data_IF_257539016432
#
_entry.id   IF_257539016432
#
_cell.length_a   1.000
_cell.length_b   1.000
_cell.length_c   1.000
_cell.angle_alpha   90.00
_cell.angle_beta   90.00
_cell.angle_gamma   90.00
#
_symmetry.space_group_name_H-M   'P 1'
#
loop_
_entity.id
_entity.type
_entity.pdbx_description
1 polymer ?
#
# COMPACT_ATOMS: atom_id res chain seq x y z
N UNK A 1 -2.00 -20.88 -19.34
CA UNK A 1 -2.22 -20.53 -21.02
C UNK A 1 -3.00 -22.01 -21.75
N UNK A 2 -2.76 -23.02 -22.04
CA UNK A 2 -3.05 -23.82 -22.85
C UNK A 2 -4.97 -24.24 -22.15
N UNK A 3 -5.03 -24.32 -21.07
CA UNK A 3 -6.52 -24.59 -20.79
C UNK A 3 -7.30 -23.19 -20.72
N UNK A 4 -7.02 -21.74 -20.56
CA UNK A 4 -7.47 -20.50 -20.68
C UNK A 4 -7.76 -20.45 -21.96
N UNK A 5 -6.97 -21.01 -22.92
CA UNK A 5 -7.25 -20.83 -24.33
C UNK A 5 -8.06 -22.09 -24.80
N UNK A 6 -8.02 -23.18 -24.37
CA UNK A 6 -9.24 -24.06 -24.63
C UNK A 6 -10.56 -23.71 -24.35
N UNK A 7 -10.84 -23.12 -23.07
CA UNK A 7 -12.12 -22.59 -22.54
C UNK A 7 -12.23 -20.80 -23.65
N UNK A 8 -11.48 -20.90 -23.90
CA UNK A 8 -11.99 -19.88 -24.76
C UNK A 8 -12.57 -20.08 -26.17
N UNK A 9 -11.59 -20.97 -26.93
CA UNK A 9 -11.94 -21.77 -28.13
C UNK A 9 -13.54 -22.41 -27.81
N UNK A 10 -13.57 -22.73 -27.13
CA UNK A 10 -15.16 -23.93 -26.49
C UNK A 10 -16.21 -22.87 -25.81
N UNK A 11 -15.81 -21.40 -25.58
CA UNK A 11 -16.70 -20.78 -25.62
C UNK A 11 -17.42 -19.62 -26.70
N UNK A 12 -16.04 -19.67 -27.80
CA UNK A 12 -16.40 -19.00 -28.84
C UNK A 12 -17.23 -19.84 -29.62
N UNK A 13 -16.57 -21.35 -29.79
CA UNK A 13 -17.75 -22.52 -30.72
C UNK A 13 -19.12 -22.65 -30.29
N UNK A 14 -19.18 -22.43 -28.53
CA UNK A 14 -21.15 -22.00 -28.06
C UNK A 14 -21.41 -21.23 -28.35
N UNK A 15 -21.13 -19.60 -28.46
CA UNK A 15 -21.69 -18.48 -28.65
C UNK A 15 -21.80 -18.54 -30.27
N UNK A 16 -21.59 -19.32 -31.20
CA UNK A 16 -21.63 -19.40 -32.45
C UNK A 16 -22.91 -20.77 -33.21
N UNK A 17 -23.06 -21.32 -32.12
CA UNK A 17 -24.28 -22.52 -31.95
C UNK A 17 -25.34 -22.03 -31.40
N UNK A 18 -25.63 -20.81 -30.28
CA UNK A 18 -26.46 -20.27 -29.31
C UNK A 18 -27.04 -19.01 -29.74
N UNK A 19 -28.72 -18.39 -30.04
CA UNK A 19 -28.53 -17.80 -30.01
C UNK A 19 -28.65 -16.75 -28.58
N UNK A 20 -27.50 -16.79 -27.77
CA UNK A 20 -27.47 -16.26 -26.66
C UNK A 20 -27.44 -15.00 -26.46
N UNK A 21 -27.78 -14.68 -25.66
CA UNK A 21 -27.95 -12.90 -24.61
C UNK A 21 -27.15 -13.41 -23.86
N UNK A 22 -26.01 -14.05 -23.42
CA UNK A 22 -24.87 -13.72 -22.25
C UNK A 22 -24.16 -13.28 -22.99
N UNK A 23 -24.03 -11.95 -22.75
CA UNK A 23 -22.81 -11.06 -23.49
C UNK A 23 -21.64 -11.08 -22.32
N UNK A 24 -20.59 -12.00 -22.80
CA UNK A 24 -19.29 -11.87 -21.90
C UNK A 24 -18.60 -10.50 -22.80
N UNK A 25 -19.03 -8.89 -22.03
CA UNK A 25 -18.18 -8.12 -22.55
C UNK A 25 -16.80 -8.19 -22.30
N UNK A 26 -15.98 -7.69 -23.77
CA UNK A 26 -14.40 -7.36 -23.46
C UNK A 26 -14.38 -6.12 -22.57
N UNK A 27 -13.16 -6.36 -21.92
CA UNK A 27 -11.65 -7.40 -22.32
C UNK A 27 -12.20 -8.77 -21.75
N UNK A 28 -12.00 -10.38 -21.67
CA UNK A 28 -12.08 -11.30 -20.92
C UNK A 28 -10.78 -11.35 -20.05
N UNK A 29 -9.92 -10.96 -20.65
CA UNK A 29 -8.34 -11.53 -19.97
C UNK A 29 -7.41 -10.11 -19.67
N UNK A 30 -6.33 -9.70 -18.73
CA UNK A 30 -5.88 -8.89 -18.79
C UNK A 30 -4.36 -9.07 -18.18
N UNK A 31 -3.71 -8.92 -18.64
CA UNK A 31 -2.20 -9.05 -18.98
C UNK A 31 -1.25 -7.52 -18.07
N UNK A 32 -0.68 -8.23 -16.78
CA UNK A 32 0.08 -7.27 -16.11
C UNK A 32 1.58 -7.82 -16.30
N UNK A 33 1.89 -6.55 -16.65
CA UNK A 33 3.86 -7.14 -16.18
C UNK A 33 4.42 -7.26 -15.13
N UNK A 34 5.82 -6.94 -14.78
CA UNK A 34 6.57 -7.85 -13.46
C UNK A 34 6.55 -6.81 -12.52
N UNK A 35 5.39 -5.08 -13.01
CA UNK A 35 5.95 -3.62 -11.80
C UNK A 35 4.01 -3.81 -12.20
N UNK A 36 3.17 -4.61 -12.41
CA UNK A 36 1.85 -4.22 -12.64
C UNK A 36 1.23 -3.46 -13.24
N UNK A 37 2.11 -2.97 -14.48
CA UNK A 37 1.37 -2.12 -15.21
C UNK A 37 0.89 -2.97 -16.54
N UNK A 38 -0.48 -2.49 -17.06
CA UNK A 38 -0.69 -3.45 -17.72
C UNK A 38 -0.35 -3.21 -19.01
N UNK A 39 -0.16 -4.63 -19.64
CA UNK A 39 0.64 -4.81 -20.90
C UNK A 39 -0.18 -4.96 -21.84
N UNK A 40 -1.48 -5.75 -22.10
CA UNK A 40 -2.29 -5.61 -22.89
C UNK A 40 -3.85 -6.71 -22.56
N UNK A 41 -4.67 -6.29 -23.02
CA UNK A 41 -6.15 -6.76 -23.10
C UNK A 41 -6.52 -7.58 -24.17
N UNK A 42 -7.29 -8.76 -23.80
CA UNK A 42 -7.70 -9.81 -24.12
C UNK A 42 -9.00 -10.01 -24.65
N UNK A 43 -9.62 -9.99 -26.30
CA UNK A 43 -10.95 -10.96 -26.01
C UNK A 43 -10.78 -11.70 -26.37
N UNK A 44 -12.19 -12.25 -25.98
CA UNK A 44 -12.10 -14.32 -26.03
C UNK A 44 -11.84 -14.91 -27.53
N UNK A 45 -11.99 -13.80 -28.39
CA UNK A 45 -11.60 -14.34 -30.08
C UNK A 45 -10.17 -14.31 -30.67
N UNK A 46 -9.37 -13.24 -29.58
CA UNK A 46 -7.90 -12.68 -29.89
C UNK A 46 -7.14 -14.07 -28.73
N UNK A 47 -7.82 -14.38 -27.62
CA UNK A 47 -7.38 -15.98 -27.16
C UNK A 47 -7.49 -17.04 -28.02
N UNK A 48 -8.90 -16.95 -28.39
CA UNK A 48 -9.33 -18.39 -29.19
C UNK A 48 -7.69 -18.60 -30.13
N UNK A 49 -7.95 -17.41 -31.14
CA UNK A 49 -7.20 -17.23 -32.22
C UNK A 49 -5.62 -17.60 -32.27
N UNK A 50 -4.91 -16.84 -30.78
CA UNK A 50 -3.79 -16.39 -31.04
C UNK A 50 -2.58 -17.79 -30.64
N UNK A 51 -1.95 -18.40 -31.90
CA UNK A 51 -0.89 -19.41 -31.48
C UNK A 51 -0.12 -19.45 -30.19
N UNK A 52 0.35 -20.68 -29.96
CA UNK A 52 0.97 -21.10 -28.68
C UNK A 52 1.89 -20.05 -28.55
N UNK A 53 2.96 -19.70 -29.41
CA UNK A 53 4.26 -19.06 -29.45
C UNK A 53 3.49 -17.52 -28.69
N UNK A 54 2.67 -17.06 -29.43
CA UNK A 54 2.18 -15.30 -29.07
C UNK A 54 1.82 -15.33 -27.70
N UNK A 55 1.06 -16.32 -27.21
CA UNK A 55 0.32 -16.49 -26.15
C UNK A 55 1.61 -16.22 -24.97
N UNK A 56 2.35 -17.58 -25.10
CA UNK A 56 3.86 -17.36 -24.58
C UNK A 56 4.40 -16.26 -24.36
N UNK A 57 4.57 -15.79 -25.27
CA UNK A 57 5.80 -14.08 -25.21
C UNK A 57 5.09 -13.28 -24.44
N UNK A 58 3.50 -13.14 -24.82
CA UNK A 58 2.89 -12.58 -24.42
C UNK A 58 2.92 -12.21 -22.46
N UNK A 59 2.30 -13.69 -22.22
CA UNK A 59 1.54 -14.62 -20.54
C UNK A 59 3.34 -14.84 -19.50
N UNK A 60 4.45 -14.96 -20.42
CA UNK A 60 4.83 -15.77 -19.66
C UNK A 60 6.18 -14.76 -18.75
N UNK A 61 5.63 -15.38 -17.47
CA UNK A 61 6.59 -14.36 -16.20
C UNK A 61 5.65 -13.49 -16.36
N UNK A 62 3.92 -12.97 -16.03
CA UNK A 62 3.40 -11.98 -16.44
C UNK A 62 2.19 -12.72 -15.14
N UNK A 63 1.58 -11.64 -14.83
CA UNK A 63 0.04 -11.70 -13.74
C UNK A 63 -0.77 -11.79 -15.04
N UNK A 64 -1.65 -12.38 -15.77
CA UNK A 64 -2.74 -12.70 -16.15
C UNK A 64 -4.04 -12.81 -15.31
N UNK A 65 -5.16 -12.16 -15.23
CA UNK A 65 -6.16 -12.07 -14.59
C UNK A 65 -7.23 -12.15 -16.10
N UNK A 66 -7.74 -13.09 -15.38
CA UNK A 66 -9.05 -13.45 -15.89
C UNK A 66 -10.21 -13.77 -15.32
N UNK A 67 -11.43 -13.02 -16.45
CA UNK A 67 -13.00 -13.60 -16.28
C UNK A 67 -13.20 -14.54 -15.77
N UNK A 68 -13.74 -15.02 -14.56
CA UNK A 68 -14.19 -15.82 -14.37
C UNK A 68 -15.39 -17.01 -15.02
N UNK A 69 -16.37 -16.13 -15.75
CA UNK A 69 -17.58 -16.66 -16.99
C UNK A 69 -16.45 -17.33 -17.78
N UNK A 70 -15.21 -17.30 -17.96
CA UNK A 70 -14.76 -18.19 -18.37
C UNK A 70 -14.53 -19.65 -18.11
N UNK A 71 -15.15 -19.75 -16.99
CA UNK A 71 -14.77 -20.86 -16.02
C UNK A 71 -13.15 -21.73 -16.04
N UNK A 72 -12.73 -23.28 -15.89
CA UNK A 72 -11.74 -23.59 -16.31
C UNK A 72 -10.84 -24.14 -14.86
N UNK A 73 -11.31 -23.84 -13.56
CA UNK A 73 -11.64 -23.96 -12.45
C UNK A 73 -11.98 -25.48 -11.78
N UNK A 74 -11.64 -26.64 -11.44
CA UNK A 74 -12.18 -26.97 -10.89
C UNK A 74 -12.90 -27.17 -9.44
N UNK A 75 -13.20 -28.07 -8.49
CA UNK A 75 -14.17 -27.59 -7.33
C UNK A 75 -12.63 -27.64 -6.32
N UNK A 76 -11.38 -28.09 -6.72
CA UNK A 76 -10.28 -27.83 -5.72
C UNK A 76 -9.38 -26.63 -5.95
N UNK A 77 -10.25 -26.01 -7.00
CA UNK A 77 -9.21 -24.53 -7.27
C UNK A 77 -8.40 -24.77 -8.45
N UNK A 78 -8.10 -25.69 -9.23
CA UNK A 78 -6.67 -26.39 -9.94
C UNK A 78 -7.78 -26.03 -11.54
N UNK A 79 -6.25 -25.67 -12.31
CA UNK A 79 -6.93 -25.66 -13.79
C UNK A 79 -7.38 -26.29 -14.34
N UNK A 80 -8.16 -27.06 -15.05
CA UNK A 80 -8.88 -27.85 -15.51
C UNK A 80 -9.83 -27.35 -16.63
N UNK A 81 -9.62 -27.96 -18.05
CA UNK A 81 -10.26 -27.34 -19.07
C UNK A 81 -11.67 -27.77 -19.33
N UNK A 82 -12.02 -29.02 -18.69
CA UNK A 82 -13.29 -29.33 -18.63
C UNK A 82 -14.33 -28.94 -17.34
N UNK A 83 -13.41 -28.27 -16.48
CA UNK A 83 -14.54 -27.49 -15.76
C UNK A 83 -15.11 -26.10 -16.70
N UNK A 84 -16.53 -26.11 -16.84
CA UNK A 84 -16.88 -25.55 -18.05
C UNK A 84 -18.31 -24.25 -17.17
N UNK A 85 -18.28 -24.89 -16.40
CA UNK A 85 -18.73 -23.98 -14.83
C UNK A 85 -18.02 -22.65 -14.95
N UNK A 86 -19.19 -21.65 -14.73
CA UNK A 86 -18.08 -20.36 -13.64
C UNK A 86 -17.95 -20.68 -12.84
N UNK A 87 -16.60 -20.98 -12.06
CA UNK A 87 -16.48 -21.48 -10.87
C UNK A 87 -16.96 -20.36 -9.74
N UNK A 88 -17.30 -20.88 -8.49
CA UNK A 88 -17.44 -19.97 -7.13
C UNK A 88 -16.69 -18.49 -7.16
N UNK A 89 -16.94 -17.62 -7.49
CA UNK A 89 -16.22 -16.43 -7.23
C UNK A 89 -16.21 -14.95 -6.23
N UNK A 90 -15.29 -14.75 -5.96
CA UNK A 90 -15.98 -14.11 -4.66
C UNK A 90 -17.62 -12.86 -5.06
N UNK A 91 -17.26 -12.36 -5.82
CA UNK A 91 -18.41 -11.48 -6.74
C UNK A 91 -19.41 -12.10 -6.96
N UNK A 92 -19.76 -13.21 -7.23
CA UNK A 92 -20.83 -13.72 -7.39
C UNK A 92 -21.88 -14.03 -6.09
N UNK A 93 -23.36 -13.73 -6.81
CA UNK A 93 -24.24 -13.42 -5.86
C UNK A 93 -24.73 -14.46 -4.57
N UNK A 94 -23.84 -14.77 -4.06
CA UNK A 94 -24.39 -16.28 -3.04
C UNK A 94 -23.31 -16.92 -2.09
N UNK A 95 -22.89 -15.87 -1.42
CA UNK A 95 -22.06 -16.84 0.00
C UNK A 95 -22.87 -16.69 1.37
N UNK A 96 -23.30 -17.32 2.15
CA UNK A 96 -23.71 -16.98 3.77
C UNK A 96 -22.62 -17.00 4.59
N UNK A 97 -21.00 -16.62 4.06
CA UNK A 97 -20.21 -16.67 5.12
C UNK A 97 -19.52 -14.95 4.37
N UNK A 98 -19.39 -14.01 5.52
CA UNK A 98 -18.29 -13.21 4.98
C UNK A 98 -17.02 -13.20 4.19
N UNK A 99 -17.17 -13.36 3.68
CA UNK A 99 -15.50 -13.84 2.22
C UNK A 99 -15.10 -12.33 1.85
N UNK A 100 -15.13 -11.13 2.71
CA UNK A 100 -14.75 -10.13 2.57
C UNK A 100 -13.36 -10.68 3.80
N UNK A 101 -13.97 -11.21 5.00
CA UNK A 101 -12.88 -11.81 6.25
C UNK A 101 -11.77 -12.48 5.79
N UNK A 102 -12.32 -13.23 4.56
CA UNK A 102 -11.06 -14.23 4.27
C UNK A 102 -10.66 -14.34 3.01
N UNK A 103 -10.94 -13.35 1.94
CA UNK A 103 -9.69 -12.72 0.67
C UNK A 103 -10.35 -11.50 0.38
N UNK A 104 -9.12 -10.17 0.37
CA UNK A 104 -9.00 -9.09 0.99
C UNK A 104 -8.96 -7.86 -0.30
N UNK A 105 -9.39 -9.06 -1.44
CA UNK A 105 -9.39 -8.52 -2.84
C UNK A 105 -10.44 -8.57 -4.05
N UNK A 106 -10.84 -7.47 -4.60
CA UNK A 106 -12.14 -7.95 -5.65
C UNK A 106 -11.89 -6.95 -7.10
N UNK A 107 -11.89 -7.94 -8.20
CA UNK A 107 -11.66 -6.73 -9.38
C UNK A 107 -13.04 -6.53 -9.58
N UNK A 108 -13.01 -4.90 -9.84
CA UNK A 108 -14.54 -4.12 -10.34
C UNK A 108 -14.25 -3.80 -11.88
N UNK A 109 -15.25 -3.99 -12.50
CA UNK A 109 -15.49 -2.93 -14.04
C UNK A 109 -16.36 -2.45 -14.23
N UNK A 110 -16.57 -1.00 -14.47
CA UNK A 110 -17.64 -0.25 -14.95
C UNK A 110 -17.71 1.45 -14.34
N UNK A 111 -18.43 1.78 -14.34
CA UNK A 111 -18.72 3.51 -13.40
C UNK A 111 -18.04 3.30 -12.13
N UNK A 112 -16.84 3.92 -11.34
CA UNK A 112 -16.84 3.76 -10.16
C UNK A 112 -17.80 4.43 -9.61
N UNK A 113 -18.23 3.79 -8.30
CA UNK A 113 -18.88 4.35 -7.16
C UNK A 113 -18.32 5.61 -6.78
N UNK A 114 -19.00 7.06 -6.80
CA UNK A 114 -18.51 8.11 -6.04
C UNK A 114 -18.11 7.81 -4.15
N UNK A 115 -18.84 7.02 -3.58
CA UNK A 115 -19.49 6.23 -2.57
C UNK A 115 -18.50 5.13 -1.90
N UNK A 116 -18.32 5.24 -1.12
CA UNK A 116 -17.12 3.84 -1.09
C UNK A 116 -18.11 2.95 -0.64
N UNK A 117 -18.46 1.34 -0.89
CA UNK A 117 -18.86 0.66 -0.41
C UNK A 117 -18.27 -0.16 0.89
N UNK A 118 -19.13 -0.13 1.81
CA UNK A 118 -18.83 -0.46 3.35
C UNK A 118 -16.82 0.06 3.44
N UNK A 119 -16.60 -0.97 4.08
CA UNK A 119 -15.02 -1.24 3.91
C UNK A 119 -13.98 -1.48 2.68
N UNK A 120 -14.80 -1.41 1.93
CA UNK A 120 -13.88 -2.06 0.28
C UNK A 120 -13.04 -0.50 0.24
N UNK A 121 -11.88 -0.74 -0.58
CA UNK A 121 -10.87 0.79 -1.08
C UNK A 121 -10.66 0.40 -2.54
N UNK A 122 -10.42 1.49 -3.48
CA UNK A 122 -9.89 1.28 -4.26
C UNK A 122 -8.22 1.26 -4.28
N UNK A 123 -7.57 0.05 -4.77
CA UNK A 123 -6.43 0.46 -4.79
C UNK A 123 -6.13 0.73 -6.08
N UNK A 124 -4.18 1.75 -5.91
CA UNK A 124 -3.91 2.01 -7.14
C UNK A 124 -3.73 2.04 -8.52
N UNK A 125 -4.59 0.62 -8.66
CA UNK A 125 -4.60 0.41 -10.10
C UNK A 125 -6.26 0.57 -10.83
N UNK A 126 -6.00 1.42 -11.49
CA UNK A 126 -7.37 1.89 -12.18
C UNK A 126 -6.94 2.08 -13.51
N UNK A 127 -7.44 1.42 -14.32
CA UNK A 127 -7.61 1.35 -16.00
C UNK A 127 -8.91 1.82 -16.23
N UNK A 128 -8.76 2.70 -17.91
CA UNK A 128 -9.64 2.61 -18.26
C UNK A 128 -9.37 2.15 -19.19
N UNK A 129 -10.60 1.12 -20.10
CA UNK A 129 -11.16 0.71 -20.65
C UNK A 129 -11.01 1.14 -22.64
N UNK A 130 -11.79 2.19 -21.95
CA UNK A 130 -12.08 3.32 -23.39
C UNK A 130 -11.15 4.30 -22.67
N UNK A 131 -9.94 4.94 -23.89
CA UNK A 131 -8.42 5.86 -23.22
C UNK A 131 -9.65 7.38 -24.12
N UNK A 132 -10.41 7.37 -24.52
CA UNK A 132 -10.89 8.46 -25.61
C UNK A 132 -12.21 8.91 -25.18
N UNK A 133 -13.07 8.25 -23.98
CA UNK A 133 -14.36 8.81 -23.65
C UNK A 133 -13.43 9.51 -22.07
N UNK A 134 -14.19 10.05 -21.73
CA UNK A 134 -14.06 10.70 -20.27
C UNK A 134 -15.11 10.14 -19.41
N UNK A 135 -16.27 9.11 -20.01
CA UNK A 135 -17.12 8.60 -18.99
C UNK A 135 -17.09 6.75 -19.23
N UNK A 136 -15.57 6.53 -20.09
CA UNK A 136 -15.15 4.99 -20.14
C UNK A 136 -15.50 4.56 -18.86
N UNK A 137 -15.68 3.05 -19.50
CA UNK A 137 -15.83 2.00 -18.10
C UNK A 137 -14.43 1.74 -17.29
N UNK A 138 -14.54 2.10 -15.97
CA UNK A 138 -13.16 1.39 -15.64
C UNK A 138 -12.72 0.22 -15.10
N UNK A 139 -11.78 -0.22 -15.22
CA UNK A 139 -11.45 -1.91 -14.15
C UNK A 139 -10.35 -1.48 -12.87
N UNK A 140 -10.95 -1.81 -12.18
CA UNK A 140 -10.04 -1.10 -10.81
C UNK A 140 -10.02 -2.58 -9.85
N UNK A 141 -8.94 -2.58 -9.07
CA UNK A 141 -8.92 -3.23 -7.95
C UNK A 141 -9.44 -2.62 -6.55
N UNK A 142 -10.54 -3.59 -5.41
CA UNK A 142 -10.81 -2.92 -4.76
C UNK A 142 -10.23 -3.68 -3.29
N UNK A 143 -9.44 -3.56 -2.25
CA UNK A 143 -9.02 -4.35 -0.89
C UNK A 143 -9.99 -4.16 -0.12
N UNK A 144 -10.49 -4.76 0.83
CA UNK A 144 -10.94 -5.05 2.01
C UNK A 144 -10.32 -3.97 3.06
N UNK A 145 -10.55 -3.67 3.89
CA UNK A 145 -10.45 -2.70 4.68
C UNK A 145 -10.90 -2.63 6.29
N UNK A 146 -12.07 -3.78 6.67
CA UNK A 146 -12.39 -3.56 7.70
C UNK A 146 -11.61 -4.37 8.74
N UNK A 147 -12.42 -4.32 9.78
CA UNK A 147 -12.32 -5.11 11.04
C UNK A 147 -10.85 -6.13 11.34
N UNK A 148 -10.59 -6.64 10.31
CA UNK A 148 -9.38 -7.66 9.73
C UNK A 148 -8.87 -7.83 8.43
N UNK A 149 -8.44 -6.88 8.13
CA UNK A 149 -7.47 -6.43 7.12
C UNK A 149 -5.80 -6.20 7.61
N UNK A 150 -5.33 -7.03 6.84
CA UNK A 150 -4.03 -7.66 6.42
C UNK A 150 -3.21 -6.53 6.59
N UNK A 151 -2.80 -5.33 7.19
CA UNK A 151 -1.87 -4.20 6.73
C UNK A 151 -0.93 -4.75 5.57
N UNK A 152 -0.65 -6.02 5.25
CA UNK A 152 0.35 -6.44 5.22
C UNK A 152 0.16 -6.50 3.02
N UNK A 153 -1.16 -6.80 2.94
CA UNK A 153 -1.58 -7.29 1.79
C UNK A 153 -2.36 -5.52 1.12
N UNK A 154 -1.66 -5.43 0.47
CA UNK A 154 -1.68 -3.87 -0.02
C UNK A 154 -1.22 -2.76 0.24
N UNK A 155 -1.32 -1.48 -0.72
CA UNK A 155 -0.60 -0.22 -0.04
C UNK A 155 -0.91 0.19 1.43
N UNK A 156 -0.11 -0.01 2.11
CA UNK A 156 -0.22 0.52 3.60
C UNK A 156 -0.53 1.99 3.66
N UNK A 157 -0.16 2.91 2.70
CA UNK A 157 -0.87 4.40 2.79
C UNK A 157 -2.20 4.60 2.59
N UNK A 158 -3.50 3.24 2.25
CA UNK A 158 -4.64 3.15 2.51
C UNK A 158 -5.26 2.70 3.81
N UNK A 159 -5.92 3.64 4.43
CA UNK A 159 -6.69 3.23 5.19
C UNK A 159 -7.94 3.32 5.31
N UNK A 160 -8.97 2.87 6.31
CA UNK A 160 -10.09 2.96 6.21
C UNK A 160 -10.66 4.75 6.10
N UNK A 161 -10.13 5.07 7.20
CA UNK A 161 -10.15 6.40 7.86
C UNK A 161 -8.96 7.19 7.46
N UNK A 162 -9.24 8.89 6.67
CA UNK A 162 -7.69 9.84 6.51
C UNK A 162 -7.20 9.57 7.95
N UNK A 163 -6.17 9.79 8.00
CA UNK A 163 -5.08 9.47 9.35
C UNK A 163 -4.45 11.06 8.95
N UNK A 164 -4.71 11.73 9.89
CA UNK A 164 -3.43 12.98 9.97
C UNK A 164 -2.11 12.65 10.04
N UNK A 165 -0.64 13.08 9.70
CA UNK A 165 0.42 12.64 9.85
C UNK A 165 0.70 13.20 11.41
N UNK A 166 0.35 14.38 11.60
CA UNK A 166 0.43 14.50 13.60
C UNK A 166 -0.59 13.59 14.46
N UNK A 167 -1.72 13.20 14.31
CA UNK A 167 -2.31 12.09 14.82
C UNK A 167 -1.76 11.06 14.92
N UNK A 168 -1.31 10.66 13.59
CA UNK A 168 -0.69 9.16 13.43
C UNK A 168 0.91 9.35 14.26
N UNK A 169 1.54 10.37 14.24
CA UNK A 169 2.77 9.70 14.95
C UNK A 169 2.46 10.04 16.03
N UNK A 170 1.63 10.83 17.10
CA UNK A 170 1.22 10.81 18.24
C UNK A 170 0.61 9.27 18.40
N UNK A 171 -0.47 9.02 17.93
CA UNK A 171 -0.73 7.56 18.14
C UNK A 171 0.70 6.56 18.21
N UNK A 172 1.06 6.44 17.29
CA UNK A 172 2.51 5.50 16.92
C UNK A 172 3.42 5.55 18.00
N UNK A 173 3.69 6.85 18.76
CA UNK A 173 4.56 6.79 19.83
C UNK A 173 3.82 6.34 21.26
N UNK A 174 2.60 6.57 20.90
CA UNK A 174 1.83 5.99 22.34
C UNK A 174 2.02 4.70 22.56
N UNK A 175 1.79 3.90 20.97
CA UNK A 175 1.67 2.43 21.21
C UNK A 175 3.04 1.59 21.34
N UNK A 176 4.36 2.42 20.65
CA UNK A 176 5.47 2.20 20.87
C UNK A 176 6.00 2.37 22.49
N UNK A 177 5.63 3.15 23.42
CA UNK A 177 5.72 3.32 24.70
C UNK A 177 4.65 2.16 25.14
N UNK A 178 3.88 2.22 25.05
CA UNK A 178 3.16 1.05 25.70
C UNK A 178 3.74 -0.48 25.89
N UNK A 179 4.26 -0.51 24.70
CA UNK A 179 4.75 -1.97 23.83
C UNK A 179 5.89 -2.15 24.32
N UNK A 180 7.03 -0.76 24.92
CA UNK A 180 7.85 -1.08 25.61
C UNK A 180 7.90 -1.12 26.70
N UNK A 181 6.89 -0.83 27.71
CA UNK A 181 6.52 -1.18 28.86
C UNK A 181 6.19 -1.98 29.27
N UNK A 182 5.26 -2.83 28.12
CA UNK A 182 4.83 -4.55 28.72
C UNK A 182 6.04 -5.39 28.43
N UNK A 183 7.23 -5.01 27.52
CA UNK A 183 8.18 -5.71 27.37
C UNK A 183 9.16 -5.68 28.24
N UNK A 184 9.09 -4.75 29.38
CA UNK A 184 9.93 -4.36 30.54
C UNK A 184 11.52 -3.74 29.96
N UNK A 185 11.00 -3.05 28.96
CA UNK A 185 12.46 -2.12 28.27
C UNK A 185 12.97 -1.07 29.15
N UNK A 186 14.29 -0.93 29.52
CA UNK A 186 15.03 0.10 30.16
C UNK A 186 14.34 1.51 29.40
N UNK A 187 14.43 2.38 30.07
CA UNK A 187 14.12 3.76 29.80
C UNK A 187 14.53 4.43 28.68
N UNK A 188 15.99 4.41 28.41
CA UNK A 188 16.05 4.33 27.41
C UNK A 188 15.90 4.12 25.73
N UNK A 189 15.79 2.72 25.60
CA UNK A 189 15.21 1.86 24.62
C UNK A 189 14.16 2.52 24.95
N UNK A 190 12.91 2.89 25.44
CA UNK A 190 11.68 3.55 25.85
C UNK A 190 11.73 4.46 24.99
N UNK A 191 12.67 5.49 25.34
CA UNK A 191 12.99 6.29 25.10
C UNK A 191 13.08 6.69 23.32
N UNK A 192 13.99 5.72 23.15
CA UNK A 192 14.41 5.73 21.46
C UNK A 192 13.46 5.24 20.51
N UNK A 193 12.53 3.94 21.18
CA UNK A 193 11.66 3.37 20.68
C UNK A 193 10.19 4.43 20.21
N UNK A 194 10.51 5.24 21.53
CA UNK A 194 9.29 6.09 20.97
C UNK A 194 8.89 7.57 20.01
N UNK A 195 11.01 7.87 19.88
CA UNK A 195 11.19 9.05 18.96
C UNK A 195 11.34 8.48 17.94
N UNK A 196 11.59 6.98 17.60
CA UNK A 196 11.78 6.10 16.19
C UNK A 196 10.52 6.58 15.76
N UNK A 197 9.46 6.19 16.28
CA UNK A 197 8.14 5.71 16.38
C UNK A 197 7.00 7.34 15.51
N UNK A 198 7.66 8.14 17.17
CA UNK A 198 6.95 9.47 16.22
C UNK A 198 7.64 10.48 15.55
N UNK A 199 8.43 9.68 14.39
CA UNK A 199 9.33 10.31 13.58
C UNK A 199 9.13 9.33 12.02
N UNK A 200 8.73 8.16 12.21
CA UNK A 200 9.04 7.67 11.26
C UNK A 200 8.43 7.13 9.84
N UNK A 201 7.63 8.37 9.56
CA UNK A 201 6.72 9.04 8.84
C UNK A 201 6.62 10.28 8.24
N UNK A 202 8.03 11.11 8.75
CA UNK A 202 7.84 12.44 8.86
C UNK A 202 7.90 12.95 7.26
N UNK A 203 8.51 12.13 6.56
CA UNK A 203 8.69 12.15 4.88
C UNK A 203 7.83 11.89 4.27
N UNK A 204 6.61 11.48 4.99
CA UNK A 204 5.10 11.78 4.15
C UNK A 204 4.34 12.96 4.02
N UNK A 205 5.40 14.06 4.44
CA UNK A 205 5.00 15.69 4.46
C UNK A 205 5.51 16.13 3.51
N UNK A 206 5.81 15.55 2.62
CA UNK A 206 6.49 16.42 1.50
C UNK A 206 5.12 16.23 0.15
N UNK A 207 5.30 17.20 -0.81
CA UNK A 207 4.39 17.70 -1.03
C UNK A 207 3.87 16.54 -2.43
N UNK A 208 5.36 16.06 -3.47
CA UNK A 208 5.18 14.66 -3.59
C UNK A 208 4.50 13.99 -3.11
N UNK A 209 4.46 13.79 -2.08
CA UNK A 209 4.41 12.43 -1.48
C UNK A 209 2.41 12.63 -1.15
N UNK A 210 2.48 13.47 -0.34
CA UNK A 210 1.04 13.83 -0.75
C UNK A 210 -0.02 13.93 -1.63
N UNK A 211 0.36 14.27 -2.90
CA UNK A 211 -0.25 14.80 -4.35
C UNK A 211 0.13 13.07 -4.76
N UNK A 212 1.34 12.46 -4.58
CA UNK A 212 0.99 10.81 -5.52
C UNK A 212 -0.03 10.47 -4.21
N UNK A 213 -0.28 10.47 -3.17
CA UNK A 213 -1.39 9.45 -2.14
C UNK A 213 -2.61 9.84 -2.28
N UNK A 214 -2.71 10.99 -2.81
CA UNK A 214 -4.23 11.99 -3.38
C UNK A 214 -4.75 12.81 -1.94
N UNK A 215 -3.53 12.71 -1.07
CA UNK A 215 -4.11 13.36 -0.20
C UNK A 215 -4.88 14.43 -0.04
N UNK A 216 -6.21 14.88 0.56
CA UNK A 216 -7.17 16.18 0.59
C UNK A 216 -6.25 16.91 0.72
N UNK A 217 -7.05 18.62 0.13
CA UNK A 217 -6.49 19.62 0.28
C UNK A 217 -7.27 20.26 0.79
N UNK A 218 -7.03 20.12 2.36
CA UNK A 218 -7.81 20.87 2.88
C UNK A 218 -6.83 21.17 4.63
N UNK A 219 -7.43 22.01 5.54
CA UNK A 219 -6.75 22.70 6.37
C UNK A 219 -5.67 21.19 7.32
N UNK A 220 -6.64 20.17 7.14
CA UNK A 220 -5.79 19.15 8.17
C UNK A 220 -4.66 18.05 7.52
N UNK A 221 -4.11 18.52 6.07
CA UNK A 221 -2.95 18.39 5.30
C UNK A 221 -1.68 18.62 6.48
N UNK A 222 -0.63 17.88 6.34
CA UNK A 222 -0.93 16.64 6.41
C UNK A 222 -0.84 15.10 6.54
N UNK A 223 -1.76 14.44 5.57
CA UNK A 223 -1.66 13.02 6.05
C UNK A 223 -0.72 12.05 6.06
N UNK A 224 -0.64 10.70 7.38
CA UNK A 224 -0.32 9.96 7.42
C UNK A 224 -0.38 8.67 6.13
N UNK A 225 -2.03 8.32 6.27
CA UNK A 225 -2.55 7.46 5.92
C UNK A 225 -4.35 8.19 4.87
N UNK A 226 -4.65 8.01 3.73
CA UNK A 226 -5.37 8.32 2.82
C UNK A 226 -6.47 7.29 2.73
N UNK A 227 -7.92 8.06 1.79
CA UNK A 227 -8.84 6.60 1.73
C UNK A 227 -8.70 5.68 0.85
N UNK A 228 -7.67 5.81 -0.18
CA UNK A 228 -7.04 5.23 -1.45
C UNK A 228 -6.98 6.09 -2.69
N UNK A 229 -6.97 5.12 -3.64
CA UNK A 229 -6.51 5.83 -5.16
C UNK A 229 -5.63 6.18 -5.45
N UNK A 230 -3.85 6.59 -4.57
CA UNK A 230 -2.95 6.91 -4.47
C UNK A 230 -2.46 5.78 -5.40
N UNK A 231 -0.96 7.33 -6.67
CA UNK A 231 -0.35 6.52 -7.27
C UNK A 231 1.31 6.65 -7.12
N UNK A 232 1.42 5.06 -6.78
CA UNK A 232 2.88 5.22 -6.18
C UNK A 232 3.88 5.31 -7.40
N UNK A 233 3.61 5.14 -8.28
CA UNK A 233 4.31 5.85 -9.65
C UNK A 233 4.54 7.07 -10.03
N UNK A 234 4.01 7.88 -9.28
CA UNK A 234 4.15 9.19 -9.37
C UNK A 234 4.84 9.76 -8.35
N UNK A 235 5.44 8.54 -7.21
CA UNK A 235 6.74 9.11 -6.39
C UNK A 235 8.43 8.69 -7.22
N UNK A 236 8.40 8.87 -8.56
CA UNK A 236 9.44 8.40 -9.24
C UNK A 236 10.67 8.07 -8.31
N UNK A 237 10.39 7.35 -7.52
CA UNK A 237 11.27 6.55 -6.38
C UNK A 237 11.44 7.04 -5.64
N UNK A 238 10.96 8.18 -5.18
CA UNK A 238 11.33 8.60 -3.82
C UNK A 238 10.77 7.63 -2.56
N UNK A 239 11.09 7.89 -1.50
CA UNK A 239 10.75 6.80 -0.52
C UNK A 239 10.75 7.45 0.70
N UNK A 240 9.60 7.50 1.74
CA UNK A 240 9.28 8.58 2.77
C UNK A 240 10.10 8.44 4.11
N UNK A 241 10.56 6.84 3.91
CA UNK A 241 11.92 6.43 4.93
C UNK A 241 12.90 7.45 4.52
N UNK A 242 13.34 8.20 4.01
CA UNK A 242 14.36 8.64 2.84
C UNK A 242 14.43 10.27 3.56
N UNK A 243 12.82 10.55 3.36
CA UNK A 243 12.74 11.71 3.76
C UNK A 243 12.75 12.10 5.50
N UNK A 244 12.04 10.75 6.15
CA UNK A 244 12.34 10.99 7.56
C UNK A 244 13.58 10.55 8.28
N UNK A 245 14.61 9.89 7.22
CA UNK A 245 16.20 10.33 7.88
C UNK A 245 16.42 11.31 7.84
N UNK A 246 16.21 11.78 6.64
CA UNK A 246 17.34 13.29 6.49
C UNK A 246 16.42 14.46 7.25
N UNK A 247 15.15 14.43 7.88
CA UNK A 247 14.28 15.48 8.76
C UNK A 247 15.32 15.28 9.77
N UNK A 248 15.27 13.60 10.42
CA UNK A 248 15.38 13.35 11.46
C UNK A 248 17.28 13.93 12.11
N UNK A 249 17.51 13.85 10.83
CA UNK A 249 19.22 14.27 11.17
C UNK A 249 19.68 15.71 11.18
N UNK A 250 18.60 16.49 10.11
CA UNK A 250 19.13 17.77 9.66
C UNK A 250 17.07 18.34 9.56
N UNK A 251 17.55 19.85 10.85
CA UNK A 251 16.44 21.01 10.44
C UNK A 251 16.72 21.39 9.19
N UNK A 252 15.33 20.86 9.18
CA UNK A 252 14.73 21.26 7.23
C UNK A 252 14.48 22.39 7.59
N UNK A 253 14.93 23.44 7.11
CA UNK A 253 14.75 25.01 7.29
C UNK A 253 14.09 25.45 5.66
N UNK A 254 14.22 24.60 4.80
CA UNK A 254 13.64 24.68 3.48
C UNK A 254 11.98 25.51 3.34
N UNK A 255 11.85 25.77 2.63
CA UNK A 255 10.49 26.18 2.36
C UNK A 255 9.84 25.18 2.15
N UNK A 256 9.73 23.69 2.18
CA UNK A 256 9.18 22.80 2.41
C UNK A 256 8.30 22.83 3.98
N UNK A 257 9.60 22.98 4.80
CA UNK A 257 9.23 22.85 5.87
C UNK A 257 8.29 23.55 6.70
N UNK A 258 8.82 25.22 6.34
CA UNK A 258 8.09 26.63 6.50
C UNK A 258 6.34 26.44 6.07
N UNK A 259 5.60 25.70 4.78
CA UNK A 259 4.39 25.20 4.87
C UNK A 259 3.75 24.44 5.84
N UNK A 260 4.78 23.70 6.58
CA UNK A 260 3.98 22.67 7.56
C UNK A 260 3.26 23.51 8.74
N UNK A 261 1.98 22.83 9.02
CA UNK A 261 1.40 23.11 10.50
C UNK A 261 2.65 23.42 11.38
N UNK A 262 1.85 24.42 12.23
CA UNK A 262 2.38 24.74 13.60
C UNK A 262 2.94 24.15 14.60
N UNK A 263 1.43 23.08 14.57
CA UNK A 263 1.63 21.74 15.57
C UNK A 263 2.70 20.95 15.44
N UNK A 264 2.73 20.50 13.87
CA UNK A 264 3.33 19.35 13.58
C UNK A 264 4.93 19.75 13.39
N UNK A 265 5.13 21.09 13.42
CA UNK A 265 6.40 21.32 13.06
C UNK A 265 7.07 20.83 14.39
N UNK A 266 6.27 22.14 15.40
CA UNK A 266 6.53 22.01 17.03
C UNK A 266 7.18 19.99 17.55
N UNK A 267 5.94 19.26 17.11
CA UNK A 267 6.42 18.03 17.71
C UNK A 267 7.33 16.97 16.77
N UNK A 268 7.58 17.52 16.03
CA UNK A 268 9.12 17.26 15.06
C UNK A 268 10.07 17.90 15.86
N UNK A 269 10.11 19.25 16.17
CA UNK A 269 11.35 19.68 16.70
C UNK A 269 11.72 19.02 17.88
N UNK A 270 10.74 18.93 18.43
CA UNK A 270 10.58 18.21 20.20
C UNK A 270 11.02 16.89 19.97
N UNK A 271 10.68 15.99 18.85
CA UNK A 271 11.06 14.54 18.96
C UNK A 271 12.34 14.31 19.08
N UNK A 272 13.01 15.30 17.69
CA UNK A 272 14.22 15.72 17.08
C UNK A 272 15.26 16.04 18.02
N UNK A 273 14.86 16.95 19.52
CA UNK A 273 15.43 17.08 19.98
C UNK A 273 15.86 15.99 21.11
N UNK A 274 14.94 14.96 21.28
CA UNK A 274 14.86 13.77 22.01
C UNK A 274 15.76 12.80 21.70
N UNK A 275 15.39 13.19 20.34
CA UNK A 275 16.57 11.88 19.27
C UNK A 275 18.59 12.73 19.78
N UNK A 276 18.65 13.96 19.59
CA UNK A 276 19.48 14.25 19.60
C UNK A 276 20.46 14.31 21.48
N UNK A 277 19.06 13.98 22.28
CA UNK A 277 19.33 13.43 23.69
C UNK A 277 19.82 12.22 23.97
N UNK A 278 20.14 11.46 23.18
CA UNK A 278 19.72 9.12 23.21
C UNK A 278 21.79 9.59 23.08
N UNK A 279 22.17 8.78 23.76
CA UNK A 279 23.30 8.32 23.84
C UNK A 279 23.24 7.47 22.14
N UNK A 280 24.96 7.62 21.42
CA UNK A 280 25.15 7.28 20.48
C UNK A 280 24.80 6.03 19.60
N UNK A 281 24.74 4.85 20.42
CA UNK A 281 24.21 3.82 19.43
C UNK A 281 22.59 3.40 19.66
N UNK A 282 22.07 4.62 20.48
CA UNK A 282 20.54 4.15 20.87
C UNK A 282 20.11 5.38 19.56
N UNK A 283 20.73 6.70 19.22
CA UNK A 283 20.33 7.50 18.40
C UNK A 283 20.85 7.07 16.75
N UNK A 284 21.48 5.83 16.67
CA UNK A 284 21.81 5.00 15.63
C UNK A 284 20.96 4.42 15.47
N UNK A 285 20.49 3.48 16.31
CA UNK A 285 19.70 2.37 16.43
C UNK A 285 18.04 3.34 16.26
N UNK A 286 17.88 4.56 16.56
CA UNK A 286 16.54 5.27 16.33
C UNK A 286 16.05 5.29 14.84
N UNK A 287 17.44 6.08 14.27
CA UNK A 287 17.57 6.16 13.11
C UNK A 287 17.46 5.23 11.81
N UNK A 288 17.89 3.98 12.64
CA UNK A 288 17.81 3.01 11.73
C UNK A 288 16.49 2.43 11.53
N UNK A 289 15.60 2.42 12.68
CA UNK A 289 14.11 1.73 12.79
C UNK A 289 13.25 2.89 12.01
N UNK A 290 13.86 4.31 11.73
CA UNK A 290 12.84 5.52 10.78
C UNK A 290 13.52 5.23 9.08
N UNK A 291 14.53 4.43 8.88
CA UNK A 291 14.71 4.60 7.69
C UNK A 291 14.12 3.06 7.18
N UNK A 292 14.54 1.88 8.31
CA UNK A 292 13.75 0.73 7.84
C UNK A 292 12.45 -0.01 8.23
N UNK A 293 11.93 1.29 8.60
CA UNK A 293 10.18 0.15 8.95
C UNK A 293 9.47 0.16 7.74
N UNK A 294 9.77 -0.11 6.45
CA UNK A 294 9.13 -0.57 5.01
C UNK A 294 10.01 -1.35 4.56
N UNK A 295 11.04 -2.05 5.67
CA UNK A 295 12.21 -2.93 4.74
C UNK A 295 12.86 -2.42 3.93
N UNK A 296 13.28 -1.33 3.61
CA UNK A 296 14.46 -0.46 3.05
C UNK A 296 16.06 -0.39 3.50
N UNK A 297 16.71 -0.16 3.51
CA UNK A 297 17.71 0.37 4.31
C UNK A 297 18.33 -0.57 5.03
N UNK A 298 18.73 -2.24 4.39
CA UNK A 298 19.03 -3.59 4.53
C UNK A 298 19.34 -4.27 3.63
N UNK A 299 20.88 -3.31 2.86
CA UNK A 299 21.57 -2.24 3.42
C UNK A 299 21.43 -0.86 2.90
N UNK A 300 20.83 -0.83 1.52
CA UNK A 300 20.33 0.20 0.70
C UNK A 300 19.26 1.09 0.92
N UNK A 301 18.93 1.84 0.40
CA UNK A 301 17.76 3.01 0.12
C UNK A 301 18.24 3.85 -0.94
N UNK A 302 17.17 4.54 -2.00
CA UNK A 302 17.40 5.05 -2.87
C UNK A 302 17.70 6.67 -2.29
N UNK A 303 18.70 7.24 -2.58
CA UNK A 303 19.02 8.68 -2.58
C UNK A 303 18.31 9.44 -3.10
N UNK A 304 17.22 9.64 -2.86
CA UNK A 304 16.09 10.59 -3.46
C UNK A 304 15.70 11.30 -2.72
N UNK A 305 14.84 12.49 -2.36
CA UNK A 305 14.55 13.75 -1.82
C UNK A 305 13.97 14.36 -3.09
N UNK A 306 12.66 14.50 -2.90
CA UNK A 306 12.29 15.73 -3.74
C UNK A 306 11.77 17.11 -3.81
N UNK A 307 12.66 17.74 -1.94
CA UNK A 307 13.01 18.84 -1.76
C UNK A 307 14.12 19.21 -2.64
N UNK A 308 13.74 20.56 -3.58
CA UNK A 308 14.98 20.85 -4.90
C UNK A 308 15.94 21.85 -3.94
N UNK A 309 15.80 22.11 -2.66
CA UNK A 309 17.00 22.58 -2.22
C UNK A 309 17.95 21.79 -1.33
N UNK A 310 17.65 20.18 -1.50
CA UNK A 310 18.54 19.22 -1.05
C UNK A 310 19.61 18.79 -2.35
N UNK A 311 21.02 18.53 -2.29
CA UNK A 311 21.66 18.61 -3.22
C UNK A 311 21.56 17.17 -3.51
N UNK A 312 22.04 16.54 -4.56
CA UNK A 312 21.71 14.58 -4.87
C UNK A 312 23.13 14.70 -4.16
N UNK A 313 24.41 14.77 -4.11
CA UNK A 313 25.40 14.53 -3.31
C UNK A 313 24.98 14.43 -1.16
N UNK A 314 24.52 14.97 -0.79
CA UNK A 314 23.82 15.33 0.55
C UNK A 314 23.09 14.08 0.81
N UNK A 315 21.61 13.59 -0.70
CA UNK A 315 21.39 12.05 -0.44
C UNK A 315 21.72 11.11 -0.88
N UNK A 316 23.19 11.26 -1.82
CA UNK A 316 24.03 9.93 -1.90
C UNK A 316 24.43 9.72 -0.24
N UNK A 317 25.03 10.83 0.69
CA UNK A 317 25.46 10.63 1.46
C UNK A 317 25.01 9.60 2.65
N UNK A 318 23.86 10.54 2.49
CA UNK A 318 22.31 9.96 3.76
C UNK A 318 22.35 8.59 3.64
N UNK A 319 22.34 8.15 1.96
CA UNK A 319 22.30 6.73 1.80
C UNK A 319 23.11 5.82 2.57
N UNK A 320 24.58 6.14 1.77
CA UNK A 320 25.55 5.84 2.27
C UNK A 320 25.80 5.22 3.59
N UNK A 321 25.25 7.04 4.69
CA UNK A 321 25.30 6.56 6.17
C UNK A 321 24.66 5.79 6.50
N UNK A 322 23.34 5.54 5.82
CA UNK A 322 22.28 4.66 6.56
C UNK A 322 22.59 2.95 5.99
N UNK A 323 23.43 3.10 5.13
CA UNK A 323 23.92 1.15 4.91
C UNK A 323 25.22 0.95 5.66
N UNK A 324 25.99 2.41 6.18
CA UNK A 324 27.13 1.86 7.05
C UNK A 324 26.72 1.33 8.36
N UNK A 325 25.27 2.34 8.71
CA UNK A 325 24.58 2.18 9.94
C UNK A 325 24.00 0.31 10.50
N UNK A 326 23.57 0.15 9.22
CA UNK A 326 22.68 -1.44 9.14
C UNK A 326 23.75 -1.91 9.49
N UNK A 327 25.17 -2.14 8.81
CA UNK A 327 26.38 -2.64 9.24
C UNK A 327 27.34 -2.93 10.57
N UNK A 328 27.13 -1.54 11.16
CA UNK A 328 27.30 -1.44 12.73
C UNK A 328 26.27 -1.87 13.82
N UNK A 329 24.88 -1.89 13.22
CA UNK A 329 23.74 -2.60 13.81
C UNK A 329 23.64 -3.93 13.86
N UNK A 330 24.03 -4.27 12.69
CA UNK A 330 24.31 -5.71 12.32
C UNK A 330 25.06 -6.59 14.03
N UNK A 331 26.29 -5.40 13.56
CA UNK A 331 27.80 -6.24 14.94
C UNK A 331 27.11 -6.25 16.03
N UNK A 332 26.12 -5.44 16.28
CA UNK A 332 26.05 -5.37 17.21
C UNK A 332 24.42 -6.10 18.20
N UNK A 333 23.76 -5.98 17.69
CA UNK A 333 22.45 -6.79 17.81
C UNK A 333 22.44 -7.80 16.75
N UNK A 334 23.41 -8.40 15.71
CA UNK A 334 22.88 -9.43 15.32
C UNK A 334 22.09 -9.52 14.31
N UNK A 335 21.58 -10.59 13.27
CA UNK A 335 20.19 -10.18 12.22
C UNK A 335 18.92 -10.68 13.09
N UNK A 336 19.05 -11.23 13.80
CA UNK A 336 17.79 -11.48 15.10
C UNK A 336 17.10 -10.25 15.95
N UNK A 337 18.42 -9.98 16.42
CA UNK A 337 18.36 -8.98 17.27
C UNK A 337 17.97 -7.49 17.12
N UNK A 338 18.33 -7.53 16.01
CA UNK A 338 17.83 -6.11 14.40
C UNK A 338 16.62 -6.43 14.41
N UNK A 339 16.33 -7.56 13.49
CA UNK A 339 15.04 -7.71 12.81
C UNK A 339 13.68 -7.55 14.26
N UNK A 340 14.20 -7.63 15.19
CA UNK A 340 13.31 -7.72 16.44
C UNK A 340 12.83 -5.94 16.71
N UNK A 341 13.76 -5.63 16.90
CA UNK A 341 13.50 -3.74 16.92
C UNK A 341 12.61 -3.30 15.77
N UNK A 342 13.45 -3.52 14.76
CA UNK A 342 12.41 -3.35 13.26
C UNK A 342 10.60 -3.68 13.34
N UNK A 343 10.55 -4.96 14.41
CA UNK A 343 8.81 -5.74 14.16
C UNK A 343 8.10 -4.97 15.07
N UNK A 344 9.12 -4.42 16.37
CA UNK A 344 8.42 -3.78 17.19
C UNK A 344 7.63 -2.82 17.02
N UNK A 345 9.06 -1.94 15.97
CA UNK A 345 8.20 -0.15 15.49
C UNK A 345 7.01 -0.55 14.49
N UNK A 346 6.83 -1.71 13.65
CA UNK A 346 6.41 -2.02 12.88
C UNK A 346 4.75 -2.04 13.60
N UNK A 347 4.72 -2.95 15.05
CA UNK A 347 4.09 -3.37 15.33
C UNK A 347 3.19 -2.19 16.01
N UNK A 348 4.12 -0.97 16.42
CA UNK A 348 3.20 0.25 16.81
C UNK A 348 2.42 0.80 15.97
N UNK A 349 3.05 1.00 14.72
CA UNK A 349 2.48 1.62 13.39
C UNK A 349 1.27 1.04 13.53
N UNK A 350 1.35 -0.72 13.41
CA UNK A 350 0.45 -1.26 12.98
C UNK A 350 -0.93 -1.30 14.02
N UNK A 351 -0.64 -1.19 15.56
CA UNK A 351 -1.44 -0.53 16.42
C UNK A 351 -1.66 0.72 16.68
N UNK A 352 -0.81 1.32 16.01
CA UNK A 352 -1.58 2.71 16.35
C UNK A 352 -2.72 3.20 14.76
N UNK A 353 -2.37 2.50 14.06
CA UNK A 353 -3.18 2.51 12.86
C UNK A 353 -4.76 1.99 13.39
N UNK A 354 -4.84 1.13 13.78
CA UNK A 354 -6.11 0.14 14.37
C UNK A 354 -6.63 0.66 15.15
N UNK A 355 -5.75 1.03 15.99
CA UNK A 355 -6.81 2.84 17.17
C UNK A 355 -7.53 3.79 16.77
N UNK A 356 -6.67 4.26 15.45
CA UNK A 356 -7.52 5.18 15.31
C UNK A 356 -8.50 5.45 14.00
N UNK A 357 -8.86 3.60 13.72
CA UNK A 357 -9.81 3.37 12.99
C UNK A 357 -10.97 3.25 13.74
N UNK A 358 -10.47 2.22 14.59
CA UNK A 358 -11.75 2.16 15.74
C UNK A 358 -12.54 3.32 16.50
N UNK A 359 -11.47 4.23 16.82
CA UNK A 359 -11.92 5.69 17.76
C UNK A 359 -12.87 6.82 16.78
N UNK A 360 -12.01 6.74 14.93
CA UNK A 360 -13.50 7.09 14.06
C UNK A 360 -14.36 6.95 13.71
N UNK A 361 -14.55 5.17 14.05
CA UNK A 361 -16.11 4.53 14.20
C UNK A 361 -17.09 4.85 14.76
N UNK A 362 -16.23 5.10 16.12
CA UNK A 362 -17.73 5.30 17.36
C UNK A 362 -17.61 6.99 17.05
N UNK A 363 -16.77 7.80 16.40
CA UNK A 363 -17.71 9.07 16.07
C UNK A 363 -18.79 9.43 15.18
N UNK A 364 -18.82 8.67 14.16
CA UNK A 364 -19.84 8.38 12.88
C UNK A 364 -20.68 8.25 13.85
N UNK A 365 -20.69 6.65 14.27
CA UNK A 365 -22.11 5.91 14.72
C UNK A 365 -22.80 6.91 16.17
N UNK A 366 -22.11 7.63 16.37
CA UNK A 366 -22.97 8.62 17.66
C UNK A 366 -23.42 9.77 16.82
N UNK A 367 -23.25 10.55 15.60
CA UNK A 367 -23.59 11.15 14.87
C UNK A 367 -24.93 10.60 14.11
N UNK A 368 -24.88 9.26 13.14
CA UNK A 368 -26.64 8.70 13.38
C UNK A 368 -27.21 8.37 13.74
N UNK A 369 -27.32 8.22 15.79
CA UNK A 369 -28.00 7.63 16.56
C UNK A 369 -28.55 8.81 16.82
N UNK A 370 -28.41 10.06 16.28
CA UNK A 370 -29.39 11.44 16.92
C UNK A 370 -29.55 12.23 15.42
N UNK A 371 -30.47 11.47 14.70
CA UNK A 371 -30.97 11.66 13.28
C UNK A 371 -32.72 11.80 13.70
#
# INVERSE_FOLDING_TARGET
MEIVQARAKALVKKSLTADSTSSLHPPVLAVLDRRGVLAGMWDIDSVADAGKERLHAAWAGQTVVVDYRLGGLDEAGLLDAKADTPPLVIDADGWGLSLERTWRRRVCFGTRPTDSMADWRASGYVWRVDSDVDDGAELWVELWRGEYADPAVGDAAIARQAQTLLAHHDATARAASRIAQRLALPEAHRTMLTAAAAFHDAGKARELWQNAMRAPRDEQRPYAKTTGGGDGRALGGYRHEFGSLRDALHSSTSAATASLPVSLRKALDETRATLDTLPVPLKDLALHLIVSHHGHARPVIAPIDPDPDVPPWLSSELARDAALRFARLQRQWGPWGLAWWEAVLRAADWAASREINETGHEAVVTEDSNG
#
